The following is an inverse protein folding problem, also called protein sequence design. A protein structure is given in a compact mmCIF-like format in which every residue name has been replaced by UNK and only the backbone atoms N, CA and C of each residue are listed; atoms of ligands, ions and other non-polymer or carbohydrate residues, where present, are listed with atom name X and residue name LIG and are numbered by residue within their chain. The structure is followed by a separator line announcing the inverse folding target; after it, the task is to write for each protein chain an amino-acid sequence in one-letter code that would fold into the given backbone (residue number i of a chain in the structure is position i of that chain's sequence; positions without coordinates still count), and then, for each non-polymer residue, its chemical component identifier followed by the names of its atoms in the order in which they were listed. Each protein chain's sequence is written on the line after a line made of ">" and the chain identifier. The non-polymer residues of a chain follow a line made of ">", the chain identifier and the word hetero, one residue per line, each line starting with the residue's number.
data_IF_711114574175
#
_entry.id   IF_711114574175
#
_cell.length_a   1.000
_cell.length_b   1.000
_cell.length_c   1.000
_cell.angle_alpha   90.00
_cell.angle_beta   90.00
_cell.angle_gamma   90.00
#
_symmetry.space_group_name_H-M   'P 1'
#
loop_
_entity.id
_entity.type
_entity.pdbx_description
1 polymer ?
#
# COMPACT_ATOMS: atom_id res chain seq x y z
N UNK A 1 -4.83 -5.18 6.43
CA UNK A 1 -3.70 -5.74 5.63
C UNK A 1 -2.32 -5.20 6.67
N UNK A 2 -1.34 -5.92 6.88
CA UNK A 2 -0.42 -5.09 8.00
C UNK A 2 0.82 -4.69 7.07
N UNK A 3 1.30 -3.85 7.33
CA UNK A 3 2.18 -3.29 6.46
C UNK A 3 3.73 -3.71 7.56
N UNK A 4 3.72 -4.57 8.02
CA UNK A 4 5.68 -5.11 8.43
C UNK A 4 5.99 -6.00 7.46
N UNK A 5 7.06 -4.89 7.27
CA UNK A 5 8.19 -5.40 6.66
C UNK A 5 9.08 -6.28 7.58
N UNK A 6 9.55 -7.56 6.62
CA UNK A 6 10.03 -8.50 6.93
C UNK A 6 11.12 -8.74 7.61
N UNK A 7 11.44 -8.75 8.46
CA UNK A 7 13.10 -8.83 9.61
C UNK A 7 13.86 -9.76 8.55
N UNK A 8 15.16 -9.17 8.95
CA UNK A 8 16.30 -9.61 8.50
C UNK A 8 16.44 -11.15 8.81
N UNK A 9 16.84 -11.67 6.85
CA UNK A 9 16.73 -13.04 7.20
C UNK A 9 15.56 -13.99 7.36
N UNK A 10 14.13 -13.29 7.33
CA UNK A 10 13.22 -13.93 7.41
C UNK A 10 12.46 -14.46 6.11
N UNK A 11 13.12 -13.84 4.96
CA UNK A 11 12.45 -14.32 3.69
C UNK A 11 13.66 -15.41 3.03
N UNK A 12 15.04 -15.35 3.26
CA UNK A 12 15.63 -15.91 3.32
C UNK A 12 15.67 -17.53 3.76
N UNK A 13 14.83 -17.31 5.09
CA UNK A 13 14.91 -18.24 5.84
C UNK A 13 13.30 -18.98 5.72
N UNK A 14 12.45 -18.43 5.27
CA UNK A 14 11.55 -18.95 4.40
C UNK A 14 11.59 -19.64 3.37
N UNK A 15 12.22 -19.05 2.39
CA UNK A 15 13.05 -20.22 1.01
C UNK A 15 13.86 -21.34 1.50
N UNK A 16 14.62 -21.00 2.21
CA UNK A 16 15.58 -22.28 2.80
C UNK A 16 14.65 -23.75 3.18
N UNK A 17 12.96 -22.99 3.98
CA UNK A 17 12.62 -23.98 4.88
C UNK A 17 11.76 -24.76 3.61
N UNK A 18 11.04 -23.66 2.20
CA UNK A 18 10.58 -24.12 1.62
C UNK A 18 11.19 -25.21 1.01
N UNK A 19 12.34 -24.50 0.08
CA UNK A 19 12.84 -25.88 -0.58
C UNK A 19 13.28 -26.53 -0.09
N UNK A 20 13.71 -27.55 1.18
CA UNK A 20 13.96 -28.13 2.13
C UNK A 20 12.91 -29.52 2.32
N UNK A 21 11.62 -28.99 2.32
CA UNK A 21 10.31 -29.47 2.14
C UNK A 21 9.89 -29.59 0.36
N UNK A 22 10.82 -29.58 -0.36
CA UNK A 22 10.32 -29.70 -1.54
C UNK A 22 9.60 -28.78 -2.28
N UNK A 23 9.05 -27.85 -1.54
CA UNK A 23 8.14 -26.47 -1.61
C UNK A 23 8.14 -25.71 -2.65
N UNK A 24 8.22 -25.02 -3.87
CA UNK A 24 7.96 -23.41 -4.80
C UNK A 24 7.60 -22.58 -3.57
N UNK A 25 9.08 -20.98 -3.29
CA UNK A 25 9.03 -20.01 -2.83
C UNK A 25 8.43 -19.15 -3.79
N UNK A 26 7.24 -18.65 -3.37
CA UNK A 26 6.17 -17.84 -4.69
C UNK A 26 5.64 -16.70 -3.61
N UNK A 27 6.07 -15.20 -4.50
CA UNK A 27 6.19 -13.83 -4.51
C UNK A 27 4.71 -13.35 -5.08
N UNK A 28 3.74 -12.77 -4.18
CA UNK A 28 2.70 -12.36 -4.80
C UNK A 28 3.20 -10.28 -4.77
N UNK A 29 3.68 -10.32 -5.78
CA UNK A 29 4.15 -8.81 -6.14
C UNK A 29 2.98 -8.27 -6.95
N UNK A 30 1.77 -8.55 -6.65
CA UNK A 30 0.37 -7.93 -7.08
C UNK A 30 0.78 -6.39 -6.81
N UNK A 31 0.43 -5.92 -5.56
CA UNK A 31 0.89 -4.50 -5.00
C UNK A 31 2.57 -3.91 -5.18
N UNK A 32 3.89 -5.03 -4.83
CA UNK A 32 5.11 -4.51 -4.31
C UNK A 32 5.74 -4.43 -5.89
N UNK A 33 5.58 -5.43 -6.59
CA UNK A 33 5.91 -5.31 -8.36
C UNK A 33 5.65 -3.76 -8.99
N UNK A 34 7.02 -3.07 -9.53
CA UNK A 34 6.93 -2.04 -10.11
C UNK A 34 6.37 -0.61 -8.97
N UNK A 35 6.60 -1.07 -7.57
CA UNK A 35 6.36 0.00 -6.43
C UNK A 35 7.80 0.26 -5.62
N UNK A 36 8.08 -0.97 -5.00
CA UNK A 36 9.24 -0.78 -4.17
C UNK A 36 10.43 -0.42 -5.09
N UNK A 37 10.55 -1.37 -5.92
CA UNK A 37 11.70 -0.91 -6.41
C UNK A 37 11.05 -1.50 -8.53
N UNK A 38 11.91 -1.59 -9.37
CA UNK A 38 11.28 -1.59 -10.97
C UNK A 38 11.32 -3.20 -10.59
N UNK A 39 11.98 -4.28 -9.80
CA UNK A 39 12.04 -5.57 -9.74
C UNK A 39 10.91 -6.03 -9.17
N UNK A 40 10.48 -4.87 -7.50
CA UNK A 40 9.55 -5.61 -6.43
C UNK A 40 10.41 -5.50 -5.46
N UNK A 41 9.43 -6.43 -4.73
CA UNK A 41 10.21 -6.88 -3.13
C UNK A 41 11.23 -7.66 -3.70
N UNK A 42 11.32 -8.21 -4.61
CA UNK A 42 12.29 -9.28 -4.70
C UNK A 42 14.02 -8.40 -4.72
N UNK A 43 13.31 -7.29 -5.42
CA UNK A 43 15.14 -6.66 -5.62
C UNK A 43 15.02 -5.87 -4.60
N UNK A 44 14.02 -5.43 -4.01
CA UNK A 44 14.34 -4.48 -2.58
C UNK A 44 14.84 -5.04 -1.74
N UNK A 45 14.17 -6.53 -1.48
CA UNK A 45 15.01 -7.36 -0.42
C UNK A 45 15.96 -8.20 -0.57
N UNK A 46 16.49 -8.48 -1.89
CA UNK A 46 17.99 -9.05 -2.15
C UNK A 46 17.06 -10.77 -2.42
N UNK A 47 16.13 -11.37 -2.39
CA UNK A 47 15.65 -12.40 -2.25
C UNK A 47 14.66 -12.76 -3.64
N UNK A 48 15.18 -13.52 -4.66
CA UNK A 48 14.10 -13.90 -5.48
C UNK A 48 13.44 -15.00 -5.34
N UNK A 49 12.31 -15.53 -5.56
CA UNK A 49 12.05 -16.45 -5.70
C UNK A 49 11.58 -17.21 -6.29
N UNK A 50 11.04 -18.41 -6.35
CA UNK A 50 10.91 -19.60 -7.80
C UNK A 50 10.27 -18.70 -9.11
N UNK A 51 8.83 -18.65 -7.94
CA UNK A 51 7.64 -17.65 -8.97
C UNK A 51 7.70 -16.22 -8.11
N UNK A 52 7.05 -15.51 -9.32
CA UNK A 52 6.22 -14.14 -8.94
C UNK A 52 4.81 -13.82 -9.38
N UNK A 53 3.84 -13.54 -8.95
CA UNK A 53 2.52 -12.83 -9.23
C UNK A 53 2.79 -11.61 -9.07
N UNK A 54 2.40 -10.67 -10.41
CA UNK A 54 2.44 -9.25 -10.58
C UNK A 54 1.15 -9.34 -11.23
N UNK A 55 0.33 -8.06 -11.35
CA UNK A 55 -0.70 -7.36 -11.56
C UNK A 55 -0.75 -5.80 -11.29
N UNK A 56 -1.85 -4.66 -10.66
CA UNK A 56 -2.09 -3.70 -10.80
C UNK A 56 -0.78 -2.59 -11.51
N UNK A 57 0.27 -2.46 -11.00
CA UNK A 57 0.87 -1.16 -11.20
C UNK A 57 1.51 -1.95 -12.57
N UNK A 58 1.18 -3.06 -12.81
CA UNK A 58 1.88 -3.75 -14.56
C UNK A 58 1.35 -2.96 -15.88
N UNK A 59 0.26 -2.61 -15.67
CA UNK A 59 -0.33 -2.25 -16.54
C UNK A 59 -1.05 -0.87 -16.16
N UNK A 60 -1.24 -0.21 -14.78
CA UNK A 60 -1.36 1.04 -14.27
C UNK A 60 -2.79 1.16 -14.73
N UNK A 61 -3.84 0.14 -14.32
CA UNK A 61 -5.01 0.72 -14.59
C UNK A 61 -5.75 -0.21 -15.60
N UNK A 62 -5.39 -0.97 -16.05
CA UNK A 62 -5.98 -1.98 -17.63
C UNK A 62 -5.66 -3.26 -16.96
N UNK A 63 -7.11 -4.23 -17.05
CA UNK A 63 -6.43 -5.96 -17.02
C UNK A 63 -5.54 -6.93 -17.48
N UNK A 64 -3.92 -6.73 -16.88
CA UNK A 64 -3.42 -7.35 -17.21
C UNK A 64 -2.61 -8.11 -15.65
N UNK A 65 -2.55 -9.63 -15.36
CA UNK A 65 -1.53 -9.78 -14.62
C UNK A 65 -0.48 -10.86 -15.78
N UNK A 66 0.34 -11.32 -14.90
CA UNK A 66 1.84 -12.00 -15.19
C UNK A 66 2.06 -12.98 -13.78
N UNK A 67 2.85 -14.45 -14.37
CA UNK A 67 3.22 -15.05 -13.57
C UNK A 67 4.37 -14.94 -14.47
N UNK A 68 5.59 -15.14 -13.51
CA UNK A 68 7.08 -14.98 -13.83
C UNK A 68 8.26 -15.85 -12.48
N UNK A 69 9.17 -16.41 -13.51
CA UNK A 69 9.96 -17.61 -12.62
C UNK A 69 10.69 -18.22 -13.32
N UNK A 70 11.44 -19.00 -12.55
CA UNK A 70 12.37 -20.12 -12.94
C UNK A 70 11.92 -20.97 -14.30
N UNK A 71 12.59 -20.80 -15.26
CA UNK A 71 12.17 -21.52 -16.67
C UNK A 71 12.20 -22.89 -16.56
N UNK A 72 12.70 -23.25 -15.73
CA UNK A 72 12.06 -25.05 -15.51
C UNK A 72 10.77 -25.28 -15.18
N UNK A 73 9.97 -24.35 -14.34
CA UNK A 73 8.66 -24.53 -13.64
C UNK A 73 8.10 -23.66 -14.92
N UNK A 74 8.09 -22.89 -15.04
CA UNK A 74 7.53 -22.14 -16.29
C UNK A 74 6.70 -22.77 -18.02
N UNK A 75 7.87 -23.43 -18.26
CA UNK A 75 7.86 -24.69 -18.96
C UNK A 75 6.64 -25.95 -18.80
N UNK A 76 6.21 -25.81 -17.80
CA UNK A 76 4.71 -26.55 -17.53
C UNK A 76 3.65 -25.82 -17.59
N UNK A 77 3.68 -24.49 -18.29
CA UNK A 77 2.55 -24.20 -19.06
C UNK A 77 2.15 -24.49 -20.40
N UNK A 78 3.42 -25.07 -21.07
CA UNK A 78 3.20 -26.16 -22.21
C UNK A 78 2.21 -27.35 -22.09
N UNK A 79 1.76 -27.90 -20.86
CA UNK A 79 1.38 -28.88 -20.56
C UNK A 79 0.25 -28.77 -19.90
N UNK A 80 -0.02 -27.78 -19.37
CA UNK A 80 -1.38 -27.14 -18.81
C UNK A 80 -2.23 -26.73 -19.68
N UNK A 81 -3.53 -26.50 -19.30
CA UNK A 81 -5.24 -25.87 -20.15
C UNK A 81 -4.70 -24.58 -19.48
N UNK A 82 -4.03 -23.57 -20.09
CA UNK A 82 -4.15 -21.81 -18.85
C UNK A 82 -4.77 -21.06 -20.50
N UNK A 83 -6.11 -20.44 -19.95
CA UNK A 83 -7.05 -19.78 -21.28
C UNK A 83 -7.80 -18.80 -19.95
N UNK A 84 -8.15 -17.73 -20.27
CA UNK A 84 -9.51 -16.41 -19.87
C UNK A 84 -9.13 -15.60 -20.88
N UNK A 85 -10.61 -14.63 -20.76
CA UNK A 85 -10.75 -13.90 -21.80
C UNK A 85 -10.39 -12.74 -21.81
N UNK A 86 -9.32 -12.16 -21.15
CA UNK A 86 -8.27 -10.94 -21.83
C UNK A 86 -7.43 -11.62 -21.73
N UNK A 87 -7.02 -12.85 -21.72
CA UNK A 87 -5.29 -13.40 -22.06
C UNK A 87 -4.46 -12.65 -23.26
N UNK A 88 -5.38 -12.30 -23.82
CA UNK A 88 -3.92 -11.54 -25.08
C UNK A 88 -5.12 -10.41 -25.65
N UNK A 89 -5.45 -9.72 -24.26
CA UNK A 89 -6.23 -8.27 -24.66
C UNK A 89 -4.57 -6.98 -25.13
N UNK A 90 -5.09 -6.43 -26.35
CA UNK A 90 -4.11 -5.95 -26.53
C UNK A 90 -3.79 -4.56 -26.14
N UNK A 91 -4.79 -3.98 -25.70
CA UNK A 91 -4.94 -2.85 -25.25
C UNK A 91 -3.79 -2.61 -23.45
N UNK A 92 -4.49 -3.44 -22.92
CA UNK A 92 -4.05 -3.87 -21.92
C UNK A 92 -2.02 -4.43 -21.50
N UNK A 93 -1.52 -5.15 -23.00
CA UNK A 93 -0.81 -5.21 -23.23
C UNK A 93 0.12 -3.94 -23.66
N UNK A 94 -0.53 -3.17 -24.24
CA UNK A 94 0.35 -1.92 -25.06
C UNK A 94 0.33 -0.98 -23.47
N UNK A 95 -0.57 -0.51 -22.94
CA UNK A 95 -0.41 -0.14 -21.26
C UNK A 95 0.79 -0.41 -20.93
N UNK A 96 0.77 -1.15 -20.78
CA UNK A 96 2.22 -2.20 -19.65
C UNK A 96 3.06 -1.76 -20.57
N UNK A 97 3.46 -2.28 -22.00
CA UNK A 97 4.97 -1.49 -22.40
C UNK A 97 4.64 0.00 -22.48
N UNK A 98 3.98 0.48 -22.32
CA UNK A 98 4.11 2.14 -21.88
C UNK A 98 4.73 2.23 -20.58
N UNK A 99 3.83 1.45 -19.43
CA UNK A 99 3.99 1.93 -18.36
C UNK A 99 5.96 1.21 -17.46
N UNK A 100 6.23 -0.20 -18.44
CA UNK A 100 7.51 -0.23 -18.52
C UNK A 100 8.71 0.47 -19.09
N UNK A 101 8.26 0.73 -20.53
CA UNK A 101 9.05 1.76 -20.27
C UNK A 101 9.10 3.13 -19.74
N UNK A 102 8.05 3.94 -19.45
CA UNK A 102 8.38 4.76 -18.41
C UNK A 102 8.98 4.29 -17.21
N UNK A 103 9.25 3.68 -16.64
CA UNK A 103 9.61 2.74 -15.15
C UNK A 103 11.29 2.91 -15.08
N UNK A 104 11.53 2.61 -17.03
CA UNK A 104 13.21 2.45 -17.69
C UNK A 104 13.50 3.52 -17.48
N UNK A 105 13.13 4.63 -17.93
CA UNK A 105 13.32 5.69 -18.70
C UNK A 105 13.46 6.89 -17.47
N UNK A 106 12.50 7.13 -16.86
CA UNK A 106 12.20 8.28 -15.66
C UNK A 106 12.22 7.51 -14.01
N UNK A 107 12.78 8.74 -13.26
CA UNK A 107 12.56 8.27 -11.99
C UNK A 107 11.79 8.02 -11.08
N UNK A 108 10.80 6.97 -11.92
CA UNK A 108 9.45 6.61 -11.03
C UNK A 108 10.22 6.38 -9.68
N UNK A 109 10.33 4.95 -9.49
CA UNK A 109 10.36 4.65 -8.42
C UNK A 109 11.33 5.77 -6.90
N UNK A 110 12.21 6.17 -7.63
CA UNK A 110 12.40 7.33 -7.07
C UNK A 110 11.93 8.22 -6.54
N UNK A 111 10.99 8.71 -7.23
CA UNK A 111 9.34 9.67 -7.11
C UNK A 111 9.09 9.49 -5.97
N UNK A 112 8.46 8.08 -6.26
CA UNK A 112 7.87 7.55 -5.05
C UNK A 112 8.63 7.45 -3.52
N UNK A 113 9.63 7.28 -3.57
CA UNK A 113 10.27 6.85 -2.03
C UNK A 113 9.98 8.56 -1.78
N UNK A 114 10.79 9.59 -2.90
CA UNK A 114 11.33 10.35 -1.98
C UNK A 114 9.72 11.33 -1.49
N UNK A 115 8.69 11.27 -2.26
CA UNK A 115 7.74 11.89 -1.86
C UNK A 115 6.94 11.50 -0.59
N UNK A 116 7.07 9.60 -0.35
CA UNK A 116 6.60 8.60 0.59
C UNK A 116 7.54 9.31 1.99
N UNK A 117 8.91 9.50 2.13
CA UNK A 117 9.74 9.76 3.03
C UNK A 117 9.19 11.53 3.35
N UNK A 118 8.77 12.30 2.75
CA UNK A 118 8.74 13.50 3.06
C UNK A 118 7.18 13.26 3.77
N UNK A 119 6.12 12.76 3.55
CA UNK A 119 5.02 12.17 4.06
C UNK A 119 4.67 11.63 5.26
N UNK A 120 5.56 10.63 5.07
CA UNK A 120 5.85 10.07 6.68
C UNK A 120 6.49 10.78 7.01
N UNK A 121 7.68 11.50 7.32
CA UNK A 121 8.04 12.13 8.12
C UNK A 121 6.97 13.10 8.74
N UNK A 122 6.53 14.41 7.47
CA UNK A 122 5.65 15.45 8.23
C UNK A 122 4.50 14.79 8.72
N UNK A 123 3.93 13.73 8.10
CA UNK A 123 2.84 13.02 9.29
C UNK A 123 3.11 12.54 10.48
N UNK A 124 4.61 12.30 10.72
CA UNK A 124 4.56 11.79 12.16
C UNK A 124 4.96 12.98 13.06
N UNK A 125 5.28 14.32 12.39
CA UNK A 125 5.85 15.16 12.94
C UNK A 125 4.49 16.22 13.38
N UNK A 126 3.46 16.02 12.66
CA UNK A 126 2.02 15.94 13.19
C UNK A 126 1.28 15.35 14.14
N UNK A 127 1.76 13.97 14.09
CA UNK A 127 1.48 13.02 15.18
C UNK A 127 1.93 14.23 16.42
N UNK A 128 3.00 14.20 16.61
CA UNK A 128 3.91 14.59 18.06
C UNK A 128 3.50 16.29 17.95
N UNK A 129 3.11 16.83 17.05
CA UNK A 129 2.48 18.43 17.86
C UNK A 129 1.20 18.56 18.44
N UNK A 130 0.65 17.42 17.27
CA UNK A 130 -1.33 17.08 17.98
C UNK A 130 -0.99 16.16 19.25
N UNK A 131 -0.27 15.29 19.63
CA UNK A 131 0.05 14.67 20.44
C UNK A 131 -1.17 13.48 20.53
N UNK A 132 -1.59 13.25 19.18
CA UNK A 132 -2.54 12.17 18.62
C UNK A 132 -1.59 10.75 19.02
N UNK A 133 -0.46 10.52 19.08
CA UNK A 133 0.51 9.30 18.91
C UNK A 133 -0.12 8.27 19.79
N UNK A 134 -1.41 8.24 20.78
CA UNK A 134 -1.50 7.30 21.81
C UNK A 134 -2.55 6.55 21.19
N UNK A 135 -3.10 7.28 19.66
CA UNK A 135 -4.21 6.29 19.14
C UNK A 135 -3.73 6.83 17.56
N UNK A 136 -2.43 7.66 16.95
CA UNK A 136 -2.63 7.62 15.82
C UNK A 136 -0.75 7.06 15.61
N UNK A 137 -0.78 6.22 14.26
CA UNK A 137 1.09 6.57 14.22
C UNK A 137 1.17 6.09 12.28
N UNK A 138 2.47 6.59 11.81
CA UNK A 138 2.37 6.28 10.44
C UNK A 138 2.95 4.63 10.39
N UNK A 139 3.21 3.76 9.02
CA UNK A 139 3.88 2.75 9.40
C UNK A 139 3.66 2.28 7.77
N UNK A 140 4.71 1.21 7.27
CA UNK A 140 4.80 0.83 6.07
C UNK A 140 5.98 2.01 5.37
N UNK A 141 6.12 0.70 4.02
CA UNK A 141 7.20 1.32 2.87
C UNK A 141 6.96 3.18 2.47
N UNK A 142 7.51 3.46 2.26
CA UNK A 142 7.50 5.29 1.65
C UNK A 142 6.64 5.18 0.66
N UNK A 143 6.89 4.31 -0.46
CA UNK A 143 6.34 4.15 -1.82
C UNK A 143 4.78 3.90 -1.29
N UNK A 144 4.37 3.27 -0.15
CA UNK A 144 2.81 2.68 0.29
C UNK A 144 2.76 2.42 1.80
N UNK A 145 2.41 3.71 2.37
CA UNK A 145 2.39 4.11 3.89
C UNK A 145 1.64 3.99 4.38
N UNK A 146 0.71 3.74 5.79
CA UNK A 146 -0.59 3.71 6.34
C UNK A 146 -0.67 4.70 7.54
N UNK A 147 -1.57 5.80 7.57
CA UNK A 147 -1.84 6.04 8.99
C UNK A 147 -2.74 4.77 10.10
N UNK A 148 -1.83 4.36 11.49
CA UNK A 148 -2.48 3.00 11.94
C UNK A 148 -3.35 4.13 12.67
N UNK A 149 -5.08 3.46 12.85
CA UNK A 149 -5.45 4.10 14.21
C UNK A 149 -5.59 3.04 14.48
N UNK A 150 -5.42 3.34 16.51
CA UNK A 150 -5.74 2.26 17.36
C UNK A 150 -6.79 2.68 17.95
N UNK A 151 -7.36 1.57 18.63
CA UNK A 151 -8.15 1.49 19.75
C UNK A 151 -8.04 2.16 21.08
N UNK A 152 -8.79 3.44 21.35
CA UNK A 152 -8.50 4.39 22.45
C UNK A 152 -9.66 4.91 23.17
N UNK A 153 -9.78 5.19 24.46
CA UNK A 153 -11.08 5.54 25.41
C UNK A 153 -12.07 4.67 25.11
N UNK A 154 -11.94 3.55 24.84
CA UNK A 154 -13.40 3.01 24.42
C UNK A 154 -14.24 2.97 22.91
N UNK A 155 -13.00 4.02 22.02
CA UNK A 155 -13.20 3.81 20.86
C UNK A 155 -12.76 2.74 20.43
N UNK A 156 -13.82 2.37 19.20
CA UNK A 156 -12.52 1.24 18.39
C UNK A 156 -11.94 1.83 17.11
N UNK A 157 -11.09 1.23 16.25
CA UNK A 157 -10.41 1.76 15.29
C UNK A 157 -11.32 2.61 13.95
N UNK A 158 -12.69 1.83 14.31
CA UNK A 158 -13.45 2.28 12.61
C UNK A 158 -14.36 3.59 13.13
N UNK A 159 -14.60 3.24 14.37
CA UNK A 159 -15.55 4.93 14.69
C UNK A 159 -14.22 6.08 14.66
N UNK A 160 -13.24 6.06 14.89
CA UNK A 160 -12.37 7.19 15.08
C UNK A 160 -11.74 7.36 12.99
N UNK A 161 -12.15 6.13 12.66
CA UNK A 161 -11.24 6.33 11.08
C UNK A 161 -12.94 6.94 10.24
N UNK A 162 -13.78 6.58 11.16
CA UNK A 162 -15.17 7.31 10.17
C UNK A 162 -14.87 9.00 10.67
N UNK A 163 -14.02 9.18 11.55
CA UNK A 163 -14.25 11.35 11.81
C UNK A 163 -13.25 11.18 10.82
N UNK A 164 -11.80 10.77 11.14
CA UNK A 164 -10.93 11.51 10.21
C UNK A 164 -11.46 11.17 8.85
N UNK A 165 -12.14 10.20 8.04
CA UNK A 165 -12.32 10.47 6.45
C UNK A 165 -13.58 11.30 6.02
N UNK A 166 -14.45 11.43 7.36
CA UNK A 166 -15.37 12.56 6.99
C UNK A 166 -14.47 14.20 6.76
N UNK A 167 -13.62 13.96 8.05
CA UNK A 167 -13.50 15.65 7.69
C UNK A 167 -11.65 15.72 6.56
N UNK A 168 -11.42 14.51 5.72
CA UNK A 168 -10.87 14.63 4.82
C UNK A 168 -11.32 14.65 3.66
N UNK A 169 -12.34 14.39 3.53
CA UNK A 169 -13.80 14.14 2.33
C UNK A 169 -14.06 15.50 2.47
N UNK A 170 -14.35 16.28 3.54
CA UNK A 170 -14.60 18.06 3.61
C UNK A 170 -13.45 18.77 2.92
N UNK A 171 -12.64 18.40 3.10
CA UNK A 171 -11.55 19.21 2.72
C UNK A 171 -11.03 18.66 0.79
N UNK A 172 -11.63 18.28 0.58
CA UNK A 172 -11.71 17.37 -0.56
C UNK A 172 -10.27 16.66 -0.83
N UNK A 173 -10.08 15.52 0.10
CA UNK A 173 -8.89 14.68 0.11
C UNK A 173 -10.13 13.34 -0.16
N UNK A 174 -9.92 12.49 -1.14
CA UNK A 174 -10.21 11.09 -0.72
C UNK A 174 -9.58 10.52 -0.81
N UNK A 175 -9.34 9.67 0.95
CA UNK A 175 -8.48 8.54 1.03
C UNK A 175 -9.26 7.69 1.80
N UNK A 176 -8.39 6.16 2.21
CA UNK A 176 -8.40 5.42 3.26
C UNK A 176 -8.36 5.28 3.93
N UNK A 177 -7.13 6.43 4.47
CA UNK A 177 -5.68 6.17 5.63
C UNK A 177 -5.13 5.30 4.89
N UNK A 178 -4.94 5.01 3.26
CA UNK A 178 -3.68 4.57 3.05
C UNK A 178 -2.91 6.29 2.01
N UNK A 179 -1.68 5.75 2.09
CA UNK A 179 -1.15 6.46 1.26
C UNK A 179 -0.06 5.78 -0.13
N UNK A 180 -1.10 5.68 -0.97
CA UNK A 180 -1.06 5.03 -2.16
C UNK A 180 -0.40 6.04 -3.17
N UNK A 181 1.56 6.44 -3.25
CA UNK A 181 1.49 7.59 -4.15
C UNK A 181 1.97 6.86 -5.27
N UNK A 182 1.56 7.85 -6.30
CA UNK A 182 1.65 7.75 -7.59
C UNK A 182 2.90 8.71 -8.37
N UNK A 183 3.33 8.54 -9.22
CA UNK A 183 4.39 8.84 -10.15
C UNK A 183 3.81 10.89 -10.57
N UNK A 184 2.19 10.66 -10.70
CA UNK A 184 1.72 12.12 -10.82
C UNK A 184 1.70 12.90 -9.74
N UNK A 185 2.01 12.36 -8.44
CA UNK A 185 1.52 13.31 -7.15
C UNK A 185 2.96 14.48 -7.14
N UNK A 186 2.64 15.66 -7.16
CA UNK A 186 3.47 16.40 -7.18
C UNK A 186 3.99 16.88 -5.10
N UNK A 187 4.86 17.87 -5.51
CA UNK A 187 5.40 18.49 -3.99
C UNK A 187 3.80 19.06 -3.21
N UNK A 188 3.56 19.81 -4.29
CA UNK A 188 2.07 20.57 -3.86
C UNK A 188 1.01 19.53 -3.20
N UNK A 189 0.57 18.78 -4.21
CA UNK A 189 -0.08 17.58 -2.90
C UNK A 189 0.20 16.54 -1.78
N UNK A 190 1.62 16.61 -1.45
CA UNK A 190 2.46 15.99 -0.77
C UNK A 190 2.26 17.36 0.56
N UNK A 191 2.16 18.63 0.70
CA UNK A 191 1.90 19.88 1.30
C UNK A 191 0.27 19.91 1.47
N UNK A 192 -0.79 19.43 0.65
CA UNK A 192 -2.04 19.65 0.68
C UNK A 192 -2.50 18.41 1.36
N UNK A 193 -1.84 17.25 1.63
CA UNK A 193 -2.62 16.53 2.23
C UNK A 193 -1.77 16.54 4.00
N UNK A 194 -0.88 16.80 3.86
CA UNK A 194 -0.28 17.16 5.64
C UNK A 194 -0.93 18.51 5.94
N UNK A 195 -1.37 19.39 5.24
CA UNK A 195 -1.86 20.91 5.27
C UNK A 195 -3.60 20.33 6.10
N UNK A 196 -3.98 19.09 5.40
CA UNK A 196 -5.36 18.67 5.64
C UNK A 196 -5.01 17.87 7.32
N UNK A 197 -4.27 17.07 7.24
CA UNK A 197 -3.58 16.65 8.84
C UNK A 197 -3.09 17.46 9.81
N UNK A 198 -2.56 18.61 9.85
CA UNK A 198 -2.41 19.54 10.54
C UNK A 198 -3.58 20.01 11.35
N UNK A 199 -4.98 19.98 10.24
CA UNK A 199 -6.54 20.39 10.92
C UNK A 199 -7.38 19.85 11.58
N UNK A 200 -6.92 18.03 10.35
CA UNK A 200 -8.07 17.25 11.02
C UNK A 200 -7.50 16.25 12.63
N UNK A 201 -6.23 16.41 12.39
CA UNK A 201 -5.48 15.90 13.71
C UNK A 201 -6.09 16.59 15.14
N UNK A 202 -6.49 17.75 15.06
CA UNK A 202 -6.94 18.38 16.43
C UNK A 202 -8.24 18.25 16.82
N UNK A 203 -8.72 18.03 15.89
CA UNK A 203 -10.61 17.25 15.57
C UNK A 203 -10.64 16.04 16.12
N UNK A 204 -9.51 15.40 15.55
CA UNK A 204 -9.67 13.73 16.15
C UNK A 204 -9.09 13.77 17.82
N UNK A 205 -8.33 14.13 18.44
CA UNK A 205 -7.73 14.71 19.52
C UNK A 205 -8.75 15.35 20.11
N UNK A 206 -9.52 16.50 19.84
CA UNK A 206 -10.94 17.05 20.49
C UNK A 206 -11.82 15.80 21.25
N UNK A 207 -12.19 15.44 19.67
CA UNK A 207 -13.51 14.02 20.06
C UNK A 207 -12.91 12.89 21.18
N UNK A 208 -11.84 12.37 20.78
CA UNK A 208 -11.33 11.28 21.13
C UNK A 208 -11.02 11.70 22.61
N UNK A 209 -10.32 12.49 23.19
CA UNK A 209 -9.52 12.67 24.68
C UNK A 209 -11.47 13.19 25.66
N UNK A 210 -12.27 13.76 24.67
CA UNK A 210 -13.41 14.61 25.53
C UNK A 210 -14.23 13.12 25.59
N UNK A 211 -14.25 12.56 24.94
CA UNK A 211 -14.80 10.97 24.56
C UNK A 211 -16.33 11.83 24.10
N UNK A 212 -16.10 12.50 23.13
CA UNK A 212 -17.31 13.34 22.37
C UNK A 212 -17.44 13.06 21.08
N UNK A 213 -16.91 11.70 20.33
CA UNK A 213 -17.08 11.25 18.49
C UNK A 213 -18.19 11.74 18.27
N UNK A 214 -18.75 10.64 18.85
CA UNK A 214 -20.61 10.92 18.31
C UNK A 214 -21.11 12.49 17.97
N UNK A 215 -20.55 13.01 18.97
CA UNK A 215 -21.11 15.03 18.66
C UNK A 215 -20.69 15.21 17.29
N UNK A 216 -19.16 14.81 16.55
CA UNK A 216 -18.89 15.30 15.39
C UNK A 216 -18.74 14.43 14.11
N UNK A 217 -19.71 13.39 14.41
CA UNK A 217 -19.99 12.33 13.27
C UNK A 217 -21.62 12.91 12.81
N UNK A 218 -21.27 13.06 11.44
CA UNK A 218 -22.56 13.14 10.51
C UNK A 218 -22.92 11.73 9.89
N UNK A 219 -22.82 10.97 10.04
CA UNK A 219 -22.90 9.67 9.68
C UNK A 219 -23.18 8.52 10.51
N UNK A 220 -23.64 7.07 10.23
CA UNK A 220 -22.96 5.71 11.32
C UNK A 220 -21.41 5.84 10.62
N UNK A 221 -20.59 5.03 12.03
CA UNK A 221 -19.41 4.66 11.99
C UNK A 221 -19.73 3.47 11.01
N UNK A 222 -18.17 3.58 10.11
CA UNK A 222 -17.61 2.40 9.22
C UNK A 222 -18.06 1.22 10.37
N UNK A 223 -18.51 -0.22 9.78
CA UNK A 223 -18.11 -1.43 10.11
C UNK A 223 -17.16 -2.11 8.87
N UNK A 224 -17.12 -3.32 9.58
CA UNK A 224 -16.15 -3.99 8.84
C UNK A 224 -16.67 -4.67 7.33
N UNK A 225 -16.51 -4.85 6.27
CA UNK A 225 -17.76 -5.80 5.33
C UNK A 225 -17.90 -7.44 5.64
N UNK A 226 -16.41 -7.56 5.99
CA UNK A 226 -16.28 -9.06 6.26
C UNK A 226 -15.67 -8.72 7.76
N UNK A 227 -16.21 -9.79 8.71
CA UNK A 227 -16.37 -10.85 10.09
C UNK A 227 -15.00 -11.32 9.62
N UNK A 228 -13.88 -11.46 9.58
CA UNK A 228 -13.08 -12.89 9.67
C UNK A 228 -13.51 -13.33 10.83
N UNK A 229 -13.77 -14.50 10.67
CA UNK A 229 -14.34 -15.76 12.10
C UNK A 229 -12.57 -16.34 12.12
#
# INVERSE_FOLDING_TARGET
>A
MNTTEPAAGFLEGVQELAHHNGALFVFDETITGFRLANGGAQELFGVTPDLAAFGKGLANGYPLSAVAGKAEIMRLMEEIFFSFTFGGETLSLAASLATMTKLQTHPVIETLRRHGEKLKAGTQTLIDRHRVGHFLSVSGNPAWSFLIIKEVQGYNPWQIKTLFLQEMFARGILTLATHDLTYAHSDEDIKRILGAYDEVFPILEDAVDNVALERYLRCKPLEPLFKIR
#
